data_IF_595371520201
#
_entry.id   IF_595371520201
#
_cell.length_a   1.000
_cell.length_b   1.000
_cell.length_c   1.000
_cell.angle_alpha   90.00
_cell.angle_beta   90.00
_cell.angle_gamma   90.00
#
_symmetry.space_group_name_H-M   'P 1'
#
loop_
_entity.id
_entity.type
_entity.pdbx_description
1 polymer ?
#
# COMPACT_ATOMS: atom_id res chain seq x y z
N UNK A 1 -27.78 -0.27 -14.77
CA UNK A 1 -28.02 -1.65 -14.04
C UNK A 1 -26.74 -2.49 -13.40
N UNK A 2 -26.78 -2.16 -11.41
CA UNK A 2 -25.75 -2.86 -10.86
C UNK A 2 -25.19 -4.57 -11.44
N UNK A 3 -24.39 -4.33 -12.05
CA UNK A 3 -23.71 -5.62 -12.33
C UNK A 3 -23.66 -6.94 -11.21
N UNK A 4 -24.60 -6.69 -10.24
CA UNK A 4 -24.19 -7.76 -8.68
C UNK A 4 -25.60 -7.23 -7.92
N UNK A 5 -26.24 -8.04 -7.55
CA UNK A 5 -27.15 -7.46 -6.32
C UNK A 5 -26.14 -7.62 -5.04
N UNK A 6 -26.17 -6.61 -4.46
CA UNK A 6 -25.57 -6.69 -2.92
C UNK A 6 -26.07 -7.67 -1.91
N UNK A 7 -27.02 -8.15 -1.63
CA UNK A 7 -27.63 -9.20 -1.33
C UNK A 7 -26.77 -10.58 -1.81
N UNK A 8 -26.88 -10.76 -3.11
CA UNK A 8 -25.98 -11.87 -3.46
C UNK A 8 -24.32 -11.78 -2.98
N UNK A 9 -24.08 -10.67 -3.25
CA UNK A 9 -22.71 -10.64 -2.56
C UNK A 9 -22.36 -10.76 -1.06
N UNK A 10 -22.85 -10.64 -0.93
CA UNK A 10 -22.39 -10.43 1.04
C UNK A 10 -22.59 -11.55 1.24
N UNK A 11 -23.26 -12.86 0.97
CA UNK A 11 -22.99 -13.89 1.24
C UNK A 11 -21.22 -14.38 0.62
N UNK A 12 -20.97 -13.95 -0.48
CA UNK A 12 -19.45 -13.93 -0.76
C UNK A 12 -18.15 -13.65 -0.33
N UNK A 13 -17.45 -14.83 0.36
CA UNK A 13 -16.52 -15.06 0.97
C UNK A 13 -15.37 -13.95 0.92
N UNK A 14 -14.87 -13.47 -0.50
CA UNK A 14 -14.46 -12.30 -0.79
C UNK A 14 -14.93 -10.70 -1.20
N UNK A 15 -16.16 -10.82 -0.93
CA UNK A 15 -16.59 -9.21 -0.82
C UNK A 15 -16.61 -8.48 0.37
N UNK A 16 -16.31 -8.83 1.89
CA UNK A 16 -16.02 -8.17 2.74
C UNK A 16 -14.43 -8.28 3.86
N UNK A 17 -13.99 -8.73 3.10
CA UNK A 17 -12.80 -8.66 3.30
C UNK A 17 -11.44 -7.44 2.72
N UNK A 18 -11.13 -6.35 3.45
CA UNK A 18 -9.58 -5.64 3.13
C UNK A 18 -8.89 -6.95 2.66
N UNK A 19 -8.68 -6.28 1.19
CA UNK A 19 -7.99 -7.00 0.32
C UNK A 19 -6.56 -6.14 0.76
N UNK A 20 -5.25 -7.25 1.07
CA UNK A 20 -4.02 -6.39 0.89
C UNK A 20 -3.74 -5.75 -0.50
N UNK A 21 -4.45 -5.64 -1.92
CA UNK A 21 -4.47 -5.60 -2.90
C UNK A 21 -5.67 -5.03 -4.07
N UNK A 22 -5.25 -3.77 -4.32
CA UNK A 22 -6.74 -3.28 -5.21
C UNK A 22 -6.57 -1.90 -5.34
N UNK A 23 -7.78 -1.77 -5.29
CA UNK A 23 -7.98 -0.13 -6.04
C UNK A 23 -8.65 0.81 -5.43
N UNK A 24 -8.77 2.08 -5.19
CA UNK A 24 -9.46 3.24 -4.46
C UNK A 24 -9.63 4.38 -5.39
N UNK A 25 -10.59 5.23 -6.06
CA UNK A 25 -11.03 6.30 -6.53
C UNK A 25 -10.77 7.08 -5.28
N UNK A 26 -10.12 8.19 -5.56
CA UNK A 26 -10.03 9.51 -4.43
C UNK A 26 -10.30 10.45 -5.10
N UNK A 27 -11.53 11.47 -4.53
CA UNK A 27 -12.22 12.50 -5.18
C UNK A 27 -11.56 13.70 -4.30
N UNK A 28 -10.63 14.63 -5.29
CA UNK A 28 -10.56 15.78 -4.72
C UNK A 28 -11.35 16.99 -3.87
N UNK A 29 -12.95 17.07 -4.81
CA UNK A 29 -14.27 17.60 -3.72
C UNK A 29 -14.05 16.91 -2.90
N UNK A 30 -13.84 15.94 -2.21
CA UNK A 30 -13.92 15.19 -0.70
C UNK A 30 -12.36 15.88 0.12
N UNK A 31 -11.71 15.33 -0.63
CA UNK A 31 -9.77 15.34 -0.40
C UNK A 31 -9.07 16.05 -0.77
N UNK A 32 -8.88 17.30 -0.25
CA UNK A 32 -8.03 18.29 -1.09
C UNK A 32 -6.64 18.08 -0.52
N UNK A 33 -6.59 17.90 0.86
CA UNK A 33 -5.08 17.61 1.22
C UNK A 33 -5.06 16.15 1.90
N UNK A 34 -4.26 15.55 1.77
CA UNK A 34 -3.76 14.30 2.19
C UNK A 34 -2.62 14.64 3.11
N UNK A 35 -2.29 14.22 4.00
CA UNK A 35 -0.77 13.97 4.63
C UNK A 35 -0.67 12.60 5.87
N UNK A 36 0.02 11.60 5.25
CA UNK A 36 0.21 10.03 6.16
C UNK A 36 1.29 9.74 5.44
N UNK A 37 1.64 8.53 6.35
CA UNK A 37 2.37 7.23 5.67
C UNK A 37 1.27 6.42 4.74
N UNK A 38 2.49 5.96 3.79
CA UNK A 38 1.76 4.58 2.61
C UNK A 38 1.68 3.54 3.73
N UNK A 39 0.35 2.74 4.00
CA UNK A 39 0.65 1.36 4.20
C UNK A 39 1.06 0.14 2.77
N UNK A 40 0.96 1.06 1.93
CA UNK A 40 0.95 -0.32 0.72
C UNK A 40 1.18 0.61 -0.32
N UNK A 41 2.52 -0.41 -1.13
CA UNK A 41 2.82 0.30 -2.46
C UNK A 41 1.61 0.70 -3.39
N UNK A 42 1.93 1.96 -3.76
CA UNK A 42 0.60 2.11 -4.58
C UNK A 42 0.69 2.86 -6.16
N UNK A 43 0.85 3.01 -7.11
CA UNK A 43 0.49 3.46 -8.39
C UNK A 43 -1.05 4.33 -8.37
N UNK A 44 -0.49 5.61 -8.65
CA UNK A 44 -1.47 6.93 -9.03
C UNK A 44 -1.56 6.59 -9.79
N UNK A 45 -2.69 7.03 -10.51
CA UNK A 45 -3.03 7.66 -11.88
C UNK A 45 -4.27 8.99 -11.45
N UNK A 46 -3.56 10.16 -12.40
CA UNK A 46 -4.61 10.99 -12.55
C UNK A 46 -5.44 11.17 -13.39
N UNK A 47 -6.39 11.17 -13.51
CA UNK A 47 -7.53 10.85 -14.96
C UNK A 47 -8.81 11.84 -14.65
N UNK A 48 -8.36 12.93 -13.76
CA UNK A 48 -9.21 14.17 -14.04
C UNK A 48 -8.42 14.94 -12.85
N UNK A 49 -8.19 16.35 -13.58
CA UNK A 49 -7.52 17.69 -12.96
C UNK A 49 -6.13 17.49 -12.57
N UNK A 50 -5.78 17.79 -11.22
CA UNK A 50 -3.94 17.29 -11.49
C UNK A 50 -4.02 17.66 -9.93
N UNK A 51 -2.90 16.94 -9.53
CA UNK A 51 -2.25 16.14 -8.22
C UNK A 51 -0.73 17.11 -7.76
N UNK A 52 -0.72 17.76 -6.80
CA UNK A 52 0.93 18.24 -6.39
C UNK A 52 1.17 16.72 -5.19
N UNK A 53 2.39 16.00 -5.32
CA UNK A 53 2.58 15.32 -4.39
C UNK A 53 4.09 15.77 -4.15
N UNK A 54 4.69 15.63 -2.59
CA UNK A 54 5.44 15.24 -2.30
C UNK A 54 5.80 14.13 -1.30
N UNK A 55 6.93 13.45 -1.46
CA UNK A 55 7.17 12.59 -0.87
C UNK A 55 8.62 12.05 -0.44
N UNK A 56 8.68 12.48 0.53
CA UNK A 56 10.61 12.44 1.24
C UNK A 56 11.23 13.84 0.16
N UNK A 57 12.13 13.66 -0.42
CA UNK A 57 12.66 14.70 -1.50
C UNK A 57 12.15 14.74 -2.63
N UNK A 58 11.30 14.18 -3.09
CA UNK A 58 10.78 13.98 -4.20
C UNK A 58 9.66 14.70 -4.19
N UNK A 59 9.13 15.88 -5.39
CA UNK A 59 8.15 16.68 -4.97
C UNK A 59 8.03 16.82 -6.97
N UNK A 60 6.78 16.39 -7.33
CA UNK A 60 5.96 16.17 -8.76
C UNK A 60 4.48 16.96 -8.72
N UNK A 61 4.10 17.31 -9.50
CA UNK A 61 2.71 17.49 -10.17
C UNK A 61 2.22 16.58 -11.31
N UNK A 62 1.46 15.39 -11.00
CA UNK A 62 0.57 14.70 -11.43
C UNK A 62 -0.64 15.16 -12.41
N UNK A 63 -0.30 14.84 -13.75
CA UNK A 63 -1.74 15.47 -14.76
C UNK A 63 -1.89 14.56 -15.15
N UNK A 64 -3.37 14.77 -15.96
CA UNK A 64 -4.09 13.73 -16.69
C UNK A 64 -3.36 13.03 -17.67
N UNK A 65 -3.66 11.54 -17.56
CA UNK A 65 -2.86 10.69 -18.35
C UNK A 65 -1.52 10.06 -17.62
N UNK A 66 -1.10 10.70 -16.29
CA UNK A 66 0.47 10.35 -15.78
C UNK A 66 -0.17 9.29 -15.06
N UNK A 67 0.75 8.69 -14.28
CA UNK A 67 1.00 7.74 -13.02
C UNK A 67 2.43 7.68 -12.01
N UNK A 68 2.35 7.75 -11.16
CA UNK A 68 3.75 7.72 -10.16
C UNK A 68 3.29 6.58 -9.27
N UNK A 69 4.70 6.20 -9.00
CA UNK A 69 4.54 4.90 -7.55
C UNK A 69 5.01 5.60 -6.39
N UNK A 70 4.21 5.44 -5.36
CA UNK A 70 4.60 5.66 -4.10
C UNK A 70 4.60 4.19 -3.70
N UNK A 71 6.10 4.41 -2.77
CA UNK A 71 6.41 3.20 -2.09
C UNK A 71 5.72 3.28 -0.50
N UNK A 72 5.91 1.85 -0.15
CA UNK A 72 5.20 1.42 1.34
C UNK A 72 6.12 1.87 1.84
N UNK A 73 5.29 3.20 3.32
CA UNK A 73 5.99 3.26 4.31
C UNK A 73 6.81 4.92 3.78
N UNK A 74 6.26 5.39 2.54
CA UNK A 74 6.67 6.40 2.29
C UNK A 74 5.63 7.95 3.13
N UNK A 75 6.32 8.61 3.24
CA UNK A 75 5.63 10.01 4.05
C UNK A 75 5.48 10.81 2.79
N UNK A 76 3.97 11.01 2.24
CA UNK A 76 3.14 11.53 1.35
C UNK A 76 2.36 12.74 2.02
N UNK A 77 3.39 13.88 1.07
CA UNK A 77 1.82 15.11 1.33
C UNK A 77 1.12 15.23 -0.10
N UNK A 78 -0.13 15.27 -0.28
CA UNK A 78 -0.87 15.43 -1.40
C UNK A 78 -1.58 16.83 -1.59
N UNK A 79 -1.67 17.50 -2.36
CA UNK A 79 -2.89 18.42 -2.48
C UNK A 79 -3.43 18.42 -4.05
N UNK A 80 -4.69 17.85 -4.03
CA UNK A 80 -5.39 17.77 -4.96
C UNK A 80 -6.41 19.34 -5.45
N UNK A 81 -5.94 19.10 -6.74
CA UNK A 81 -7.33 20.30 -7.46
C UNK A 81 -8.58 20.03 -6.96
N UNK A 82 -9.51 20.50 -6.97
CA UNK A 82 -10.86 20.47 -6.70
C UNK A 82 -11.76 19.27 -7.63
N UNK A 83 -11.52 19.11 -8.47
CA UNK A 83 -11.89 18.30 -9.65
C UNK A 83 -10.90 17.54 -9.87
N UNK A 84 -9.86 17.39 -9.45
CA UNK A 84 -9.20 16.23 -9.15
C UNK A 84 -9.52 15.15 -8.92
N UNK A 85 -9.51 13.26 -9.75
CA UNK A 85 -9.87 12.31 -9.77
C UNK A 85 -8.99 11.41 -10.10
N UNK A 86 -8.12 10.66 -8.99
CA UNK A 86 -7.08 9.62 -8.87
C UNK A 86 -7.50 8.56 -8.43
N UNK A 87 -7.18 7.55 -9.51
CA UNK A 87 -7.44 6.34 -9.42
C UNK A 87 -6.15 6.01 -8.54
N UNK A 88 -6.00 4.78 -7.20
CA UNK A 88 -4.81 4.53 -6.87
C UNK A 88 -4.98 2.89 -6.89
N UNK A 89 -4.18 2.10 -7.51
CA UNK A 89 -4.10 0.72 -7.29
C UNK A 89 -2.71 0.49 -5.99
N UNK A 90 -3.43 -0.25 -5.18
CA UNK A 90 -2.28 -0.33 -4.07
C UNK A 90 -2.13 -2.42 -3.51
N UNK A 91 -1.01 -2.35 -3.38
CA UNK A 91 -0.34 -3.48 -3.19
C UNK A 91 0.78 -4.06 -2.15
N UNK A 92 0.66 -5.04 -2.01
CA UNK A 92 1.78 -5.40 -0.76
C UNK A 92 3.34 -5.50 -1.48
N UNK A 93 3.10 -6.78 -2.61
CA UNK A 93 4.11 -6.80 -3.51
C UNK A 93 4.44 -6.81 -4.42
N UNK A 94 5.28 -6.36 -5.54
CA UNK A 94 5.38 -6.76 -6.42
C UNK A 94 5.54 -8.33 -7.31
N UNK A 95 5.21 -9.15 -6.35
CA UNK A 95 5.30 -10.04 -7.29
C UNK A 95 4.36 -10.72 -8.44
N UNK A 96 3.65 -8.87 -8.93
CA UNK A 96 2.43 -9.43 -10.12
C UNK A 96 3.45 -9.27 -11.31
N UNK A 97 5.01 -9.05 -11.29
CA UNK A 97 5.83 -9.35 -12.29
C UNK A 97 6.17 -10.66 -13.08
N UNK A 98 5.00 -10.86 -14.20
CA UNK A 98 5.04 -12.03 -14.79
C UNK A 98 6.91 -13.04 -14.62
N UNK A 99 7.04 -14.03 -14.84
CA UNK A 99 8.16 -14.82 -14.73
C UNK A 99 9.54 -14.34 -15.84
N UNK A 100 8.82 -13.65 -16.89
CA UNK A 100 9.74 -13.24 -17.74
C UNK A 100 10.29 -11.54 -17.54
N UNK A 101 9.92 -11.02 -15.98
CA UNK A 101 10.44 -10.08 -15.78
C UNK A 101 10.43 -10.11 -14.04
N UNK A 102 11.79 -10.72 -13.68
CA UNK A 102 11.70 -10.97 -12.24
C UNK A 102 12.26 -9.65 -11.54
N UNK A 103 11.49 -9.20 -10.10
CA UNK A 103 12.05 -8.45 -8.86
C UNK A 103 13.56 -8.37 -9.13
N UNK A 104 14.59 -9.69 -9.78
CA UNK A 104 15.66 -9.63 -9.66
C UNK A 104 16.25 -8.97 -11.15
N UNK A 105 15.90 -9.29 -11.89
CA UNK A 105 15.91 -8.46 -13.34
C UNK A 105 15.90 -6.57 -13.41
N UNK A 106 14.79 -6.69 -12.65
CA UNK A 106 14.76 -5.12 -12.45
C UNK A 106 15.56 -4.17 -11.50
N UNK A 107 16.30 -5.15 -10.50
CA UNK A 107 17.26 -5.00 -9.30
C UNK A 107 18.11 -4.88 -10.17
N UNK A 108 18.79 -5.29 -11.44
CA UNK A 108 19.84 -5.35 -12.19
C UNK A 108 20.09 -4.52 -12.82
N UNK A 109 19.26 -3.98 -13.25
CA UNK A 109 19.03 -2.66 -13.78
C UNK A 109 19.15 -0.95 -13.04
N UNK A 110 18.83 -1.60 -12.01
CA UNK A 110 18.79 -0.36 -11.10
C UNK A 110 19.89 0.40 -11.01
N UNK A 111 20.85 -0.32 -10.99
CA UNK A 111 22.56 0.31 -11.08
C UNK A 111 22.90 1.06 -12.30
N UNK A 112 21.96 1.04 -13.48
CA UNK A 112 22.29 1.54 -14.66
C UNK A 112 21.41 2.51 -14.79
N UNK A 113 20.51 3.07 -14.23
CA UNK A 113 19.34 3.19 -14.47
C UNK A 113 19.44 4.41 -13.63
N UNK A 114 18.80 5.83 -13.80
CA UNK A 114 19.08 7.03 -13.25
C UNK A 114 17.26 6.45 -12.78
N UNK A 115 17.41 6.98 -11.37
CA UNK A 115 15.70 7.24 -10.51
C UNK A 115 15.48 8.74 -11.41
N UNK A 116 14.06 8.39 -11.62
CA UNK A 116 13.55 9.82 -12.17
C UNK A 116 12.36 9.94 -11.26
N UNK A 117 12.01 11.36 -10.51
CA UNK A 117 10.75 11.18 -9.82
C UNK A 117 9.59 11.75 -10.86
N UNK A 118 9.91 12.41 -11.69
CA UNK A 118 8.48 13.01 -12.57
C UNK A 118 7.61 11.63 -13.16
N UNK A 119 6.06 11.87 -12.86
CA UNK A 119 5.25 11.02 -13.14
C UNK A 119 5.55 10.24 -14.76
N UNK A 120 5.32 9.56 -14.93
CA UNK A 120 5.28 7.87 -15.79
C UNK A 120 4.23 8.54 -17.03
N UNK A 121 4.49 8.84 -17.98
CA UNK A 121 2.96 8.83 -18.75
C UNK A 121 2.05 7.51 -19.17
N UNK A 122 0.82 7.36 -19.14
CA UNK A 122 -0.09 6.43 -19.08
C UNK A 122 0.09 5.92 -20.86
N UNK A 123 0.14 4.30 -21.37
CA UNK A 123 0.59 4.16 -22.51
C UNK A 123 -0.38 2.91 -22.84
N UNK A 124 -1.10 2.48 -23.70
CA UNK A 124 -1.55 1.43 -24.41
C UNK A 124 -3.01 1.03 -23.69
N UNK A 125 -3.15 0.08 -23.61
CA UNK A 125 -4.40 -0.23 -23.04
C UNK A 125 -4.62 0.37 -21.42
N UNK A 126 -4.16 0.69 -20.69
CA UNK A 126 -4.07 1.75 -19.35
C UNK A 126 -5.39 1.96 -19.40
N UNK A 127 -5.19 3.13 -20.57
CA UNK A 127 -6.30 4.33 -20.12
C UNK A 127 -7.76 3.77 -20.48
N UNK A 128 -7.91 2.16 -21.17
CA UNK A 128 -8.65 2.02 -21.14
C UNK A 128 -9.19 0.84 -20.22
N UNK A 129 -8.64 -0.07 -19.68
CA UNK A 129 -8.75 -0.28 -17.99
C UNK A 129 -8.82 0.42 -17.14
N UNK A 130 -8.81 1.93 -16.61
CA UNK A 130 -8.88 2.76 -16.15
C UNK A 130 -10.27 3.37 -16.02
N UNK A 131 -10.78 3.12 -17.35
CA UNK A 131 -12.21 3.89 -17.31
C UNK A 131 -13.01 2.53 -17.09
N UNK A 132 -12.71 1.57 -17.41
CA UNK A 132 -13.62 0.24 -16.98
C UNK A 132 -13.52 -0.07 -15.67
N UNK A 133 -12.44 0.63 -14.80
CA UNK A 133 -12.25 0.10 -13.33
C UNK A 133 -12.91 1.40 -12.47
N UNK A 134 -13.48 2.56 -13.08
CA UNK A 134 -13.58 3.80 -12.73
C UNK A 134 -15.11 3.20 -12.40
N UNK A 135 -15.76 2.63 -13.78
CA UNK A 135 -17.33 2.48 -13.25
C UNK A 135 -17.50 1.45 -12.61
N UNK A 136 -16.54 0.93 -12.18
CA UNK A 136 -16.71 -0.75 -11.08
C UNK A 136 -16.78 0.04 -10.15
N UNK A 137 -15.49 1.19 -9.49
CA UNK A 137 -15.48 1.32 -8.19
C UNK A 137 -16.94 2.77 -8.18
N UNK A 138 -17.87 3.67 -8.84
CA UNK A 138 -18.28 3.93 -8.77
C UNK A 138 -19.81 3.25 -8.61
N UNK A 139 -19.82 2.20 -9.73
CA UNK A 139 -21.23 1.21 -8.93
C UNK A 139 -20.87 0.39 -7.63
N UNK A 140 -19.76 0.07 -7.06
CA UNK A 140 -19.17 -0.22 -5.60
C UNK A 140 -19.51 -2.14 -6.29
N UNK A 141 -19.01 -2.17 -7.47
CA UNK A 141 -19.44 -3.69 -8.06
C UNK A 141 -17.74 -4.46 -7.85
N UNK A 142 -16.62 -3.98 -7.49
CA UNK A 142 -15.41 -4.26 -6.81
C UNK A 142 -15.76 -5.53 -5.85
N UNK A 143 -15.41 -7.03 -6.27
CA UNK A 143 -15.40 -7.80 -4.85
C UNK A 143 -13.45 -7.88 -4.33
N UNK A 144 -13.09 -8.25 -3.16
CA UNK A 144 -11.57 -8.71 -3.29
C UNK A 144 -11.24 -9.45 -5.03
N UNK A 145 -11.53 -10.81 -5.25
CA UNK A 145 -10.91 -11.10 -6.31
C UNK A 145 -10.96 -10.01 -7.64
N UNK A 146 -11.60 -9.91 -8.01
CA UNK A 146 -12.02 -8.52 -9.03
C UNK A 146 -10.79 -7.30 -8.55
N UNK A 147 -10.74 -6.91 -7.48
CA UNK A 147 -9.53 -5.81 -7.36
C UNK A 147 -7.89 -6.88 -7.64
N UNK A 148 -7.97 -8.05 -7.29
CA UNK A 148 -6.92 -8.61 -7.53
C UNK A 148 -6.36 -8.64 -8.73
N UNK A 149 -7.62 -9.59 -9.58
CA UNK A 149 -7.15 -9.60 -10.97
C UNK A 149 -7.14 -8.34 -11.43
N UNK A 150 -7.67 -7.13 -11.24
CA UNK A 150 -7.45 -5.58 -11.76
C UNK A 150 -5.96 -5.11 -11.24
N UNK A 151 -5.15 -5.53 -10.23
CA UNK A 151 -4.04 -5.46 -10.01
C UNK A 151 -3.60 -6.30 -10.81
N UNK A 152 -3.26 -7.64 -11.16
CA UNK A 152 -2.52 -7.97 -12.14
C UNK A 152 -2.72 -7.90 -13.86
N UNK A 153 -4.12 -6.98 -13.76
CA UNK A 153 -3.99 -6.78 -15.47
C UNK A 153 -3.09 -5.45 -15.46
N UNK A 154 -3.14 -4.55 -14.60
CA UNK A 154 -1.99 -3.44 -14.33
C UNK A 154 -0.35 -4.03 -14.63
N UNK A 155 -0.01 -4.45 -13.89
CA UNK A 155 1.12 -5.21 -13.94
C UNK A 155 1.61 -5.74 -15.13
N UNK A 156 0.17 -6.86 -15.77
CA UNK A 156 0.36 -7.06 -17.11
C UNK A 156 0.35 -5.94 -18.48
N UNK A 157 -0.29 -5.05 -18.34
CA UNK A 157 -0.01 -3.63 -18.91
C UNK A 157 1.30 -3.05 -19.08
N UNK A 158 2.10 -2.80 -17.33
CA UNK A 158 3.12 -1.82 -17.18
C UNK A 158 4.05 -2.85 -18.60
N UNK A 159 3.99 -4.22 -18.46
CA UNK A 159 4.76 -5.36 -19.00
C UNK A 159 4.89 -5.10 -20.30
N UNK A 160 3.70 -4.77 -20.74
CA UNK A 160 3.17 -4.78 -22.29
C UNK A 160 3.77 -3.90 -23.06
N UNK A 161 3.58 -2.56 -22.37
CA UNK A 161 4.01 -1.11 -23.08
C UNK A 161 5.03 -0.46 -22.58
N UNK A 162 5.95 -0.36 -21.58
CA UNK A 162 7.19 0.27 -20.50
C UNK A 162 8.40 -0.78 -21.15
N UNK A 163 9.26 -0.23 -21.18
CA UNK A 163 10.84 -0.93 -21.12
C UNK A 163 11.28 -1.37 -19.79
N UNK A 164 12.13 -2.40 -19.87
CA UNK A 164 12.59 -2.86 -18.33
C UNK A 164 13.62 -1.67 -18.08
N UNK A 165 13.79 -0.90 -18.56
CA UNK A 165 14.45 0.20 -17.50
C UNK A 165 13.62 1.36 -17.29
N UNK A 166 12.07 1.80 -18.27
CA UNK A 166 11.28 2.48 -17.94
C UNK A 166 10.99 1.78 -16.26
N UNK A 167 10.76 0.94 -16.10
CA UNK A 167 10.35 -0.14 -15.34
C UNK A 167 10.98 0.06 -14.01
N UNK A 168 12.53 -0.28 -14.03
CA UNK A 168 13.47 -0.05 -13.11
C UNK A 168 13.60 1.44 -12.67
N UNK A 169 13.44 2.24 -13.35
CA UNK A 169 13.20 3.79 -12.59
C UNK A 169 12.31 4.16 -11.99
N UNK A 170 10.58 3.81 -12.29
CA UNK A 170 9.54 3.71 -12.19
C UNK A 170 9.74 2.91 -10.61
N UNK A 171 9.65 1.28 -10.33
CA UNK A 171 10.03 0.88 -9.06
C UNK A 171 11.40 0.97 -8.51
N UNK A 172 12.42 1.76 -9.04
CA UNK A 172 13.94 2.23 -7.90
C UNK A 172 13.61 2.54 -6.48
N UNK A 173 12.64 3.08 -6.25
CA UNK A 173 12.58 3.06 -4.79
C UNK A 173 12.24 1.61 -3.98
N UNK A 174 11.79 0.79 -4.14
CA UNK A 174 11.89 -0.67 -3.95
C UNK A 174 12.53 -1.68 -4.30
N UNK A 175 14.12 -1.39 -5.57
CA UNK A 175 14.60 -2.35 -6.25
C UNK A 175 15.59 -2.24 -5.34
N UNK A 176 16.10 -1.31 -4.54
CA UNK A 176 16.93 -1.22 -3.31
C UNK A 176 17.08 -2.01 -2.27
N UNK A 177 15.35 -2.40 -1.71
CA UNK A 177 15.56 -3.34 -0.52
C UNK A 177 15.74 -4.60 -0.55
N UNK A 178 16.29 -5.11 0.47
CA UNK A 178 16.77 -6.83 -0.17
C UNK A 178 15.48 -7.58 0.17
N UNK A 179 16.04 -9.12 -0.36
CA UNK A 179 14.86 -9.62 0.04
C UNK A 179 14.51 -10.10 1.32
N UNK A 180 15.28 -9.79 2.39
CA UNK A 180 15.40 -9.83 3.75
C UNK A 180 14.31 -8.96 4.39
N UNK A 181 14.02 -7.84 3.95
CA UNK A 181 13.34 -6.71 4.37
C UNK A 181 12.32 -6.56 3.77
N UNK A 182 12.19 -7.66 2.55
CA UNK A 182 10.63 -7.77 1.50
C UNK A 182 9.97 -8.69 2.57
N UNK A 183 10.91 -10.27 3.15
CA UNK A 183 10.32 -11.40 3.70
C UNK A 183 9.87 -10.62 4.89
N UNK A 184 10.28 -10.10 5.52
CA UNK A 184 10.36 -9.17 6.89
C UNK A 184 9.05 -8.63 7.31
N UNK A 185 8.63 -7.97 6.05
CA UNK A 185 7.79 -6.78 5.84
C UNK A 185 6.08 -7.82 5.68
N UNK A 186 6.39 -9.07 4.64
CA UNK A 186 5.11 -10.04 4.39
C UNK A 186 4.87 -10.63 5.54
N UNK A 187 5.90 -11.38 6.07
CA UNK A 187 6.05 -11.82 7.85
C UNK A 187 5.08 -11.43 8.88
N UNK A 188 5.22 -9.72 8.73
CA UNK A 188 4.98 -9.05 9.76
C UNK A 188 2.74 -9.32 9.71
N UNK A 189 2.77 -9.08 11.18
CA UNK A 189 1.34 -9.11 11.79
C UNK A 189 1.26 -8.43 13.25
N UNK A 190 0.53 -7.84 12.81
CA UNK A 190 0.59 -6.68 14.48
C UNK A 190 0.45 -7.63 15.55
N UNK A 191 1.29 -7.17 16.48
CA UNK A 191 1.98 -8.02 17.94
C UNK A 191 2.51 -8.99 18.10
N UNK A 192 3.16 -9.23 16.42
CA UNK A 192 4.01 -10.86 16.14
C UNK A 192 5.25 -10.59 17.27
N UNK A 193 5.34 -11.70 17.87
CA UNK A 193 6.26 -11.81 18.68
C UNK A 193 8.11 -12.12 17.43
N UNK A 194 8.99 -12.03 17.80
CA UNK A 194 10.16 -11.41 16.73
C UNK A 194 10.36 -13.21 16.84
N UNK A 195 10.84 -13.92 17.75
CA UNK A 195 10.77 -15.51 17.49
C UNK A 195 9.96 -15.88 16.61
N UNK A 196 8.49 -15.73 16.40
CA UNK A 196 7.51 -16.12 15.64
C UNK A 196 7.44 -15.35 14.16
N UNK A 197 8.44 -14.20 14.09
CA UNK A 197 8.88 -13.08 12.97
C UNK A 197 9.71 -14.16 12.45
N UNK A 198 11.00 -14.36 12.96
CA UNK A 198 11.77 -14.92 12.85
C UNK A 198 11.85 -16.32 12.10
N UNK A 199 11.23 -17.06 12.55
CA UNK A 199 10.36 -18.31 12.13
C UNK A 199 9.72 -18.19 10.53
N UNK A 200 8.96 -17.20 10.71
CA UNK A 200 8.62 -17.33 9.13
C UNK A 200 9.34 -16.66 8.00
N UNK A 201 10.22 -16.00 8.53
CA UNK A 201 11.28 -15.51 7.56
C UNK A 201 12.32 -16.32 7.17
N UNK A 202 11.99 -17.78 8.04
CA UNK A 202 13.23 -18.55 8.25
C UNK A 202 14.98 -18.76 8.54
N UNK A 203 14.64 -18.00 9.64
CA UNK A 203 16.07 -17.78 10.37
C UNK A 203 15.85 -18.05 11.14
N UNK A 204 17.14 -18.34 12.40
CA UNK A 204 17.29 -18.24 13.62
C UNK A 204 17.45 -16.78 14.48
N UNK A 205 16.69 -16.71 15.55
CA UNK A 205 16.30 -15.68 16.31
C UNK A 205 17.75 -14.76 15.79
N UNK A 206 18.73 -15.32 16.29
CA UNK A 206 20.05 -14.33 16.92
C UNK A 206 20.78 -13.80 15.40
N UNK A 207 20.51 -14.45 14.53
CA UNK A 207 20.72 -13.95 13.35
C UNK A 207 19.63 -13.01 12.55
N UNK A 208 18.60 -13.47 13.16
CA UNK A 208 17.58 -12.23 12.65
C UNK A 208 17.76 -11.13 13.48
N UNK A 209 18.07 -11.10 14.88
CA UNK A 209 18.61 -9.83 15.12
C UNK A 209 19.73 -8.71 14.66
N UNK A 210 20.34 -9.54 14.40
CA UNK A 210 21.92 -8.59 13.48
C UNK A 210 20.92 -8.27 12.47
N UNK A 211 20.39 -9.15 11.34
CA UNK A 211 20.20 -8.92 10.13
C UNK A 211 19.29 -7.66 9.88
N UNK A 212 18.50 -7.89 11.31
CA UNK A 212 17.33 -6.87 11.30
C UNK A 212 17.43 -5.30 11.48
N UNK A 213 18.64 -5.50 12.51
CA UNK A 213 19.34 -3.83 12.92
C UNK A 213 19.93 -3.16 11.99
N UNK A 214 20.62 -4.56 11.23
CA UNK A 214 21.79 -3.73 9.84
C UNK A 214 20.75 -3.02 8.38
N UNK A 215 19.84 -4.26 8.56
CA UNK A 215 18.83 -3.56 7.24
C UNK A 215 17.38 -2.35 7.72
N UNK A 216 17.02 -2.39 8.96
CA UNK A 216 16.17 -1.53 9.75
C UNK A 216 16.48 -0.63 10.48
N UNK A 217 17.79 -0.75 10.72
CA UNK A 217 18.47 0.56 11.52
C UNK A 217 18.09 0.54 12.85
N UNK A 218 16.71 -0.14 13.53
CA UNK A 218 16.56 -0.16 14.56
C UNK A 218 16.26 -1.61 15.02
N UNK A 219 15.91 -1.78 16.99
CA UNK A 219 15.47 -3.50 16.72
C UNK A 219 13.87 -3.94 16.53
N UNK A 220 14.07 -5.43 16.31
CA UNK A 220 13.07 -5.87 15.69
C UNK A 220 11.86 -5.84 16.90
N UNK A 221 11.79 -5.38 18.00
CA UNK A 221 10.46 -5.31 18.61
C UNK A 221 10.49 -3.75 18.65
N UNK A 222 10.79 -2.93 18.14
CA UNK A 222 10.87 -1.37 18.40
C UNK A 222 9.83 -1.61 17.41
N UNK A 223 10.46 -1.73 16.24
CA UNK A 223 9.75 -1.45 14.33
C UNK A 223 8.47 -2.42 14.76
N UNK A 224 8.52 -3.72 15.24
CA UNK A 224 7.23 -3.97 15.69
C UNK A 224 5.97 -3.73 16.33
N UNK A 225 6.33 -3.13 17.23
CA UNK A 225 5.84 -2.00 18.14
C UNK A 225 5.19 -0.57 17.39
N UNK A 226 6.37 -0.22 16.76
CA UNK A 226 6.07 0.77 15.84
C UNK A 226 4.85 0.47 14.72
N UNK A 227 4.98 -0.64 13.87
CA UNK A 227 3.97 -1.24 12.54
C UNK A 227 2.63 -1.50 13.08
N UNK A 228 2.77 -1.82 14.50
CA UNK A 228 1.47 -2.08 15.21
C UNK A 228 0.71 -1.10 15.42
N UNK A 229 1.75 -0.18 16.55
CA UNK A 229 0.64 1.10 16.41
C UNK A 229 0.40 1.63 15.51
N UNK A 230 0.89 2.20 14.15
CA UNK A 230 0.17 2.58 13.08
C UNK A 230 -0.59 1.99 12.83
N UNK A 231 -0.90 0.06 12.27
CA UNK A 231 -1.85 -0.50 11.95
C UNK A 231 -3.19 0.11 12.99
N UNK A 232 -3.12 -0.03 14.45
CA UNK A 232 -4.17 0.22 15.31
C UNK A 232 -4.79 1.49 15.33
N UNK A 233 -3.81 2.68 14.83
CA UNK A 233 -4.27 3.86 15.01
C UNK A 233 -5.29 4.43 13.69
N UNK A 234 -4.92 3.45 12.65
CA UNK A 234 -5.57 3.86 11.61
C UNK A 234 -6.88 3.08 11.53
N UNK A 235 -6.74 2.00 12.14
CA UNK A 235 -8.43 0.85 12.69
C UNK A 235 -9.14 1.66 13.22
N UNK A 236 -8.57 3.00 14.38
CA UNK A 236 -9.18 3.03 14.99
C UNK A 236 -10.11 4.28 14.87
N UNK A 237 -9.67 5.37 13.53
CA UNK A 237 -9.97 6.22 12.98
C UNK A 237 -11.38 5.64 12.17
N UNK A 238 -11.99 4.57 11.76
CA UNK A 238 -13.23 3.70 11.31
C UNK A 238 -13.66 3.70 11.85
N UNK A 239 -14.56 5.00 12.26
CA UNK A 239 -15.73 4.85 13.51
C UNK A 239 -16.79 4.04 13.16
N UNK A 240 -17.03 3.08 12.03
CA UNK A 240 -17.89 1.97 12.29
C UNK A 240 -17.44 0.90 12.61
N UNK A 241 -16.08 0.64 12.85
CA UNK A 241 -15.42 -0.39 13.73
C UNK A 241 -15.59 -0.32 15.16
N UNK A 242 -16.26 -1.20 15.96
CA UNK A 242 -16.33 -1.28 17.31
C UNK A 242 -14.76 -2.19 17.72
N UNK A 243 -14.33 -1.86 18.69
CA UNK A 243 -13.41 -2.68 19.29
C UNK A 243 -12.94 -4.01 19.03
N UNK A 244 -14.06 -4.60 19.62
CA UNK A 244 -13.74 -6.16 19.44
C UNK A 244 -13.58 -6.26 17.91
N UNK A 245 -13.98 -5.84 16.79
CA UNK A 245 -14.02 -6.06 15.39
C UNK A 245 -12.60 -5.67 15.15
N UNK A 246 -12.13 -4.82 15.54
CA UNK A 246 -10.43 -3.87 15.53
C UNK A 246 -9.41 -5.23 15.98
N UNK A 247 -9.87 -5.39 17.34
CA UNK A 247 -9.11 -6.84 17.94
C UNK A 247 -8.96 -8.00 17.03
N UNK A 248 -10.26 -8.40 16.86
CA UNK A 248 -10.10 -9.67 15.54
C UNK A 248 -9.55 -9.08 14.42
N UNK A 249 -9.51 -8.81 13.89
CA UNK A 249 -8.48 -8.32 12.39
C UNK A 249 -7.31 -7.93 12.84
N UNK A 250 -6.17 -7.82 14.37
CA UNK A 250 -5.46 -7.20 13.89
C UNK A 250 -4.80 -8.52 15.00
N UNK A 251 -5.47 -9.74 15.02
CA UNK A 251 -5.06 -11.25 15.57
C UNK A 251 -5.36 -10.57 16.60
N UNK A 252 -5.31 -10.04 17.79
CA UNK A 252 -5.52 -10.12 19.06
C UNK A 252 -6.09 -11.05 19.82
N UNK A 253 -5.76 -11.65 21.22
CA UNK A 253 -6.32 -12.71 21.69
C UNK A 253 -7.93 -12.29 22.12
N UNK A 254 -7.85 -11.00 22.91
CA UNK A 254 -9.29 -10.55 23.13
C UNK A 254 -9.26 -8.85 22.89
N UNK A 255 -10.05 -7.94 23.04
CA UNK A 255 -10.55 -6.96 23.06
C UNK A 255 -9.61 -6.02 24.04
N UNK A 256 -9.68 -6.75 25.10
CA UNK A 256 -8.97 -6.18 26.72
C UNK A 256 -7.07 -5.87 26.37
N UNK A 257 -6.44 -6.76 25.57
CA UNK A 257 -5.37 -6.85 24.98
C UNK A 257 -5.23 -5.77 24.46
N UNK A 258 -5.98 -5.77 23.05
CA UNK A 258 -5.99 -4.35 22.42
C UNK A 258 -6.06 -3.27 23.45
N UNK A 259 -7.04 -2.80 24.26
CA UNK A 259 -7.06 -1.81 25.25
C UNK A 259 -6.18 -1.56 26.11
N UNK A 260 -5.20 -2.31 26.40
CA UNK A 260 -4.25 -1.95 27.08
C UNK A 260 -2.84 -1.49 26.43
N UNK A 261 -2.79 -1.85 25.02
CA UNK A 261 -1.51 -0.86 24.20
C UNK A 261 -2.22 0.33 23.85
N UNK A 262 -3.63 0.63 23.77
CA UNK A 262 -4.35 1.77 23.56
C UNK A 262 -4.12 3.43 24.58
N UNK A 263 -4.64 2.80 25.95
CA UNK A 263 -4.86 3.09 27.15
C UNK A 263 -3.99 3.86 27.12
N UNK A 264 -2.43 3.98 27.15
CA UNK A 264 -1.43 4.97 27.76
C UNK A 264 -1.22 6.05 26.41
N UNK A 265 -2.03 5.86 25.15
CA UNK A 265 -1.67 6.71 24.22
C UNK A 265 -3.01 7.47 23.97
N UNK A 266 -4.44 6.99 23.98
CA UNK A 266 -5.51 7.95 24.02
C UNK A 266 -5.01 8.86 25.60
N UNK A 267 -4.50 8.56 26.33
CA UNK A 267 -4.32 9.86 27.32
C UNK A 267 -3.16 10.81 26.91
N UNK A 268 -2.60 10.59 25.93
CA UNK A 268 -1.97 11.49 25.76
C UNK A 268 -2.67 12.37 24.24
N UNK A 269 -3.28 12.07 23.66
CA UNK A 269 -3.81 12.59 22.71
C UNK A 269 -5.47 13.34 22.88
N UNK A 270 -5.73 13.20 24.77
CA UNK A 270 -6.67 13.69 26.14
C UNK A 270 -6.38 14.82 26.11
N UNK A 271 -4.93 14.74 26.38
CA UNK A 271 -4.39 15.83 27.46
C UNK A 271 -3.08 16.42 27.06
N UNK A 272 -3.01 16.23 25.39
CA UNK A 272 -1.49 17.19 25.22
C UNK A 272 0.01 16.88 26.26
N UNK A 273 0.75 17.00 25.49
CA UNK A 273 2.22 16.93 26.50
C UNK A 273 2.12 17.72 27.51
N UNK A 274 2.32 17.67 28.61
CA UNK A 274 2.84 18.95 29.94
C UNK A 274 3.76 19.62 29.41
#
# INVERSE_FOLDING_TARGET
MALFDPPEHLSCHHYATQANTGWILVDGSELQLYQGETEYHSVLFCIQGSARLASGDDLCELHVGQMKFISRGSSVHAALSRDCMLLSAYFDILDFLCDKITLQQLKELKETVTYNPDPLEVRGAIPSMLATLKVYLEDKALCAYLHELKVKELFWNLRAYYSREELAAFFSPVLGVSKFHNDVINAFTCNIRVADLAERVYMATSTFYKQFKEEFGESPEQWIRTQSNKQILFLIQDYDLTIGEIAARLSFGSPSSLLTLLLPKLRLLAYGPA
#
